data_IF_005037991918
#
_entry.id   IF_005037991918
#
_cell.length_a   1.000
_cell.length_b   1.000
_cell.length_c   1.000
_cell.angle_alpha   90.00
_cell.angle_beta   90.00
_cell.angle_gamma   90.00
#
_symmetry.space_group_name_H-M   'P 1'
#
loop_
_entity.id
_entity.type
_entity.pdbx_description
1 polymer ?
#
# COMPACT_ATOMS: atom_id res chain seq x y z
N UNK A 1 -1.39 5.43 -12.40
CA UNK A 1 -2.39 4.19 -12.14
C UNK A 1 -2.80 3.18 -13.00
N UNK A 2 -2.18 3.62 -14.59
CA UNK A 2 -2.24 2.79 -15.61
C UNK A 2 -1.39 1.79 -16.05
N UNK A 3 -0.17 1.69 -14.87
CA UNK A 3 1.34 0.78 -15.18
C UNK A 3 1.16 -0.43 -14.41
N UNK A 4 0.21 -0.85 -13.64
CA UNK A 4 0.09 -1.76 -12.82
C UNK A 4 -1.18 -2.09 -13.12
N UNK A 5 -1.37 -3.90 -13.13
CA UNK A 5 -2.37 -4.43 -13.41
C UNK A 5 -3.59 -4.88 -12.20
N UNK A 6 -3.30 -3.91 -11.58
CA UNK A 6 -4.10 -3.71 -10.13
C UNK A 6 -5.19 -2.87 -9.88
N UNK A 7 -7.02 -3.31 -9.51
CA UNK A 7 -7.64 -2.69 -9.94
C UNK A 7 -8.07 -2.56 -8.60
N UNK A 8 -8.57 -1.15 -8.03
CA UNK A 8 -9.14 -0.32 -6.65
C UNK A 8 -9.81 -1.73 -5.87
N UNK A 9 -10.95 -3.25 -6.28
CA UNK A 9 -11.35 -3.43 -5.44
C UNK A 9 -9.51 -4.31 -4.80
N UNK A 10 -8.72 -4.58 -6.03
CA UNK A 10 -7.26 -5.54 -5.04
C UNK A 10 -7.00 -4.76 -4.44
N UNK A 11 -6.92 -3.27 -4.61
CA UNK A 11 -6.25 -2.77 -3.28
C UNK A 11 -7.02 -3.09 -1.80
N UNK A 12 -8.50 -2.81 -2.19
CA UNK A 12 -9.18 -2.91 -0.95
C UNK A 12 -9.19 -4.16 -0.16
N UNK A 13 -8.85 -5.54 -1.16
CA UNK A 13 -8.97 -6.17 -0.49
C UNK A 13 -7.62 -6.40 0.58
N UNK A 14 -6.79 -5.99 -0.18
CA UNK A 14 -5.20 -5.77 0.79
C UNK A 14 -5.16 -5.25 1.82
N UNK A 15 -5.83 -4.14 1.82
CA UNK A 15 -5.91 -3.51 2.35
C UNK A 15 -6.91 -4.11 4.25
N UNK A 16 -8.12 -4.77 3.72
CA UNK A 16 -8.44 -6.01 4.66
C UNK A 16 -7.41 -6.58 5.32
N UNK A 17 -6.63 -7.53 4.18
CA UNK A 17 -6.17 -8.84 4.41
C UNK A 17 -5.04 -8.08 5.67
N UNK A 18 -4.45 -6.62 5.51
CA UNK A 18 -3.05 -6.08 6.50
C UNK A 18 -4.10 -5.52 7.56
N UNK A 19 -5.41 -6.06 7.82
CA UNK A 19 -6.21 -5.37 8.94
C UNK A 19 -6.07 -3.57 9.15
N UNK A 20 -6.10 -2.98 8.00
CA UNK A 20 -5.80 -1.49 7.99
C UNK A 20 -7.63 -0.57 7.99
N UNK A 21 -7.91 -1.25 9.21
CA UNK A 21 -9.36 -0.91 9.42
C UNK A 21 -9.69 0.45 9.31
N UNK A 22 -8.46 1.44 9.51
CA UNK A 22 -8.72 2.82 10.14
C UNK A 22 -7.53 3.58 8.63
N UNK A 23 -7.77 4.07 7.80
CA UNK A 23 -6.51 4.63 6.52
C UNK A 23 -5.87 5.66 6.68
N UNK A 24 -6.05 6.18 8.23
CA UNK A 24 -5.28 7.43 8.52
C UNK A 24 -3.96 6.56 9.32
N UNK A 25 -3.84 5.29 9.40
CA UNK A 25 -2.99 4.40 9.80
C UNK A 25 -2.09 3.85 8.80
N UNK A 26 -2.33 4.20 7.30
CA UNK A 26 -1.82 3.71 6.41
C UNK A 26 -1.05 4.34 6.22
N UNK A 27 0.75 4.15 6.48
CA UNK A 27 1.86 4.93 5.57
C UNK A 27 2.08 5.07 4.30
N UNK A 28 1.86 3.59 3.76
CA UNK A 28 2.34 3.32 2.25
C UNK A 28 1.39 2.80 1.74
N UNK A 29 1.38 2.26 0.53
CA UNK A 29 0.64 1.24 -0.77
C UNK A 29 1.92 0.98 -1.71
N UNK A 30 2.31 0.23 -1.77
CA UNK A 30 3.58 -0.34 -2.66
C UNK A 30 2.62 -1.28 -3.77
N UNK A 31 2.45 -0.84 -4.88
CA UNK A 31 2.30 -1.42 -6.04
C UNK A 31 3.01 -2.46 -6.76
N UNK A 32 3.17 -4.21 -6.64
CA UNK A 32 4.60 -4.51 -7.30
C UNK A 32 4.46 -4.51 -8.79
N UNK A 33 5.52 -4.51 -9.31
CA UNK A 33 5.38 -4.91 -11.04
C UNK A 33 4.81 -6.73 -10.97
N UNK A 34 5.18 -7.55 -10.42
CA UNK A 34 4.67 -8.73 -10.03
C UNK A 34 3.11 -8.93 -9.96
N UNK A 35 2.26 -7.63 -9.65
CA UNK A 35 1.06 -7.27 -9.69
C UNK A 35 0.56 -7.74 -7.96
N UNK A 36 1.35 -7.63 -7.17
CA UNK A 36 1.29 -7.68 -5.49
C UNK A 36 1.26 -5.91 -5.20
N UNK A 37 0.65 -6.42 -3.93
CA UNK A 37 0.49 -5.27 -3.33
C UNK A 37 0.83 -5.54 -1.86
N UNK A 38 1.97 -4.30 -1.24
CA UNK A 38 2.28 -4.69 0.40
C UNK A 38 1.80 -3.00 0.78
N UNK A 39 1.04 -3.62 1.76
CA UNK A 39 0.55 -2.15 3.06
C UNK A 39 1.20 -1.83 4.03
N UNK A 40 1.82 -1.07 4.14
CA UNK A 40 2.59 -0.02 5.46
C UNK A 40 1.59 0.47 6.29
N UNK A 41 1.35 -0.31 7.41
CA UNK A 41 0.25 0.37 8.36
C UNK A 41 1.08 0.61 9.90
N UNK A 42 0.57 1.60 10.67
CA UNK A 42 1.02 1.96 11.65
C UNK A 42 1.28 3.49 12.41
N UNK A 43 1.84 3.23 13.58
CA UNK A 43 1.96 4.62 13.72
C UNK A 43 3.64 5.86 13.46
N UNK A 44 4.24 4.50 13.39
CA UNK A 44 5.94 4.91 12.68
C UNK A 44 6.50 4.02 11.85
N UNK A 45 6.84 4.30 10.65
CA UNK A 45 7.60 3.56 9.64
C UNK A 45 8.86 3.63 9.76
N UNK A 46 9.62 3.25 9.52
CA UNK A 46 11.25 3.16 9.76
C UNK A 46 11.49 3.98 7.90
N UNK A 47 11.95 4.98 7.82
CA UNK A 47 12.16 5.84 6.45
C UNK A 47 12.64 5.07 5.47
N UNK A 48 13.75 4.11 5.71
CA UNK A 48 14.34 3.28 5.04
C UNK A 48 13.03 2.55 4.24
N UNK A 49 11.77 2.56 4.61
CA UNK A 49 10.28 1.50 3.98
C UNK A 49 9.93 2.08 3.83
N UNK A 50 10.11 3.50 3.29
CA UNK A 50 9.46 4.29 2.74
C UNK A 50 9.91 4.61 1.58
N UNK A 51 11.55 4.86 1.58
CA UNK A 51 12.27 4.98 0.69
C UNK A 51 11.65 4.76 -0.98
N UNK A 52 11.35 6.01 -1.68
CA UNK A 52 11.54 5.77 -3.13
C UNK A 52 9.96 5.56 -3.08
N UNK A 53 9.08 5.69 -2.78
CA UNK A 53 7.70 5.37 -3.00
C UNK A 53 7.14 6.87 -3.19
N UNK A 54 6.52 6.69 -4.43
CA UNK A 54 5.90 8.45 -4.85
C UNK A 54 4.55 8.90 -4.73
N UNK A 55 4.64 9.71 -3.55
CA UNK A 55 3.51 10.36 -3.40
C UNK A 55 2.44 10.94 -4.75
N UNK A 56 1.64 10.61 -4.80
CA UNK A 56 0.20 10.52 -6.58
C UNK A 56 -0.58 11.29 -5.16
#
# INVERSE_FOLDING_TARGET
LKETRVRKEDLVAKLREANALDLSQVQAVILETTGDISVLHGAKSDEMLTHGVREV
#
